data_IF_848377725310
#
_entry.id   IF_848377725310
#
_cell.length_a   1.000
_cell.length_b   1.000
_cell.length_c   1.000
_cell.angle_alpha   90.00
_cell.angle_beta   90.00
_cell.angle_gamma   90.00
#
_symmetry.space_group_name_H-M   'P 1'
#
loop_
_entity.id
_entity.type
_entity.pdbx_description
1 polymer ?
#
# COMPACT_ATOMS: atom_id res chain seq x y z
N UNK A 1 -0.16 34.57 24.90
CA UNK A 1 0.34 33.06 25.23
C UNK A 1 -0.39 32.02 24.19
N UNK A 2 -0.73 32.21 22.65
CA UNK A 2 -0.82 30.93 21.86
C UNK A 2 0.02 29.94 22.16
N UNK A 3 -0.42 28.85 22.80
CA UNK A 3 0.60 27.43 23.14
C UNK A 3 0.14 27.16 21.30
N UNK A 4 1.79 26.83 20.75
CA UNK A 4 1.12 26.08 19.46
C UNK A 4 0.74 24.85 19.41
N UNK A 5 -0.18 24.58 18.45
CA UNK A 5 -1.05 23.34 18.32
C UNK A 5 -0.37 22.46 18.31
N UNK A 6 -0.86 20.93 19.22
CA UNK A 6 -0.31 19.81 19.21
C UNK A 6 0.16 19.22 17.89
N UNK A 7 -0.21 19.26 16.81
CA UNK A 7 -0.17 19.65 15.47
C UNK A 7 0.39 20.20 14.62
N UNK A 8 0.66 20.65 13.64
CA UNK A 8 0.61 21.98 12.90
C UNK A 8 0.45 21.47 11.20
N UNK A 9 -0.78 21.63 11.00
CA UNK A 9 -1.75 20.68 9.61
C UNK A 9 -0.75 21.67 8.64
N UNK A 10 0.60 22.75 9.09
CA UNK A 10 1.12 23.67 8.33
C UNK A 10 1.79 22.74 7.39
N UNK A 11 1.91 21.55 7.32
CA UNK A 11 2.55 20.32 6.69
C UNK A 11 2.29 20.26 5.53
N UNK A 12 0.48 20.02 5.63
CA UNK A 12 0.06 19.80 4.23
C UNK A 12 0.09 20.75 3.08
N UNK A 13 0.89 22.49 3.45
CA UNK A 13 1.11 23.42 2.87
C UNK A 13 2.18 23.41 1.56
N UNK A 14 3.19 21.70 1.55
CA UNK A 14 3.85 21.76 0.80
C UNK A 14 3.26 20.59 0.49
N UNK A 15 3.06 20.83 -0.93
CA UNK A 15 2.62 19.88 -1.79
C UNK A 15 3.44 18.66 -1.93
N UNK A 16 4.68 18.43 -1.85
CA UNK A 16 5.17 16.94 -2.08
C UNK A 16 5.08 16.29 -0.85
N UNK A 17 4.67 17.04 0.30
CA UNK A 17 4.70 16.29 1.65
C UNK A 17 3.09 15.75 1.25
N UNK A 18 1.88 16.13 1.09
CA UNK A 18 0.59 15.99 0.69
C UNK A 18 0.45 14.70 0.17
N UNK A 19 1.24 14.79 -1.20
CA UNK A 19 1.14 13.57 -2.29
C UNK A 19 2.10 12.36 -1.19
N UNK A 20 3.11 12.64 -0.56
CA UNK A 20 3.62 11.51 -0.32
C UNK A 20 2.74 10.92 0.59
N UNK A 21 2.13 11.80 1.67
CA UNK A 21 1.32 11.14 2.33
C UNK A 21 -0.02 10.36 2.02
N UNK A 22 -0.50 10.86 0.86
CA UNK A 22 -1.65 9.97 -0.02
C UNK A 22 -0.82 8.60 -0.62
N UNK A 23 -0.15 8.69 -1.15
CA UNK A 23 0.84 7.84 -1.65
C UNK A 23 1.19 6.67 -1.02
N UNK A 24 1.71 7.02 0.32
CA UNK A 24 1.64 5.99 1.64
C UNK A 24 0.54 5.57 1.90
N UNK A 25 -0.32 6.03 2.38
CA UNK A 25 -1.99 5.67 2.49
C UNK A 25 -2.56 4.94 1.56
N UNK A 26 -2.38 4.99 0.22
CA UNK A 26 -2.85 4.34 -0.80
C UNK A 26 -1.99 3.06 -0.70
N UNK A 27 -1.05 2.51 -0.47
CA UNK A 27 -0.10 1.75 -0.26
C UNK A 27 -0.23 0.84 0.76
N UNK A 28 -0.16 1.38 1.77
CA UNK A 28 -1.17 1.09 3.01
C UNK A 28 -2.21 -0.07 3.09
N UNK A 29 -2.98 0.72 2.69
CA UNK A 29 -4.18 0.28 2.16
C UNK A 29 -4.07 -0.86 1.20
N UNK A 30 -3.17 -1.37 0.66
CA UNK A 30 -2.72 -2.48 -0.40
C UNK A 30 -2.75 -3.41 0.79
N UNK A 31 -1.74 -2.98 1.52
CA UNK A 31 -0.31 -3.66 2.64
C UNK A 31 -1.41 -4.57 3.49
N UNK A 32 -2.69 -3.86 4.25
CA UNK A 32 -3.04 -4.46 5.28
C UNK A 32 -4.55 -5.09 4.64
N UNK A 33 -4.87 -4.86 3.48
CA UNK A 33 -6.46 -5.43 2.47
C UNK A 33 -5.23 -6.59 2.13
N UNK A 34 -4.26 -6.68 1.66
CA UNK A 34 -3.37 -7.93 1.35
C UNK A 34 -3.30 -9.39 2.48
N UNK A 35 -2.88 -8.60 3.87
CA UNK A 35 -2.80 -9.14 4.95
C UNK A 35 -4.13 -9.94 5.38
N UNK A 36 -5.19 -9.23 5.23
CA UNK A 36 -6.37 -9.75 5.71
C UNK A 36 -7.38 -10.91 4.67
N UNK A 37 -7.31 -10.29 3.44
CA UNK A 37 -8.39 -10.69 2.47
C UNK A 37 -7.27 -12.10 1.84
N UNK A 38 -6.20 -12.14 1.95
CA UNK A 38 -5.64 -13.31 1.38
C UNK A 38 -5.48 -14.60 2.23
N UNK A 39 -5.41 -14.26 3.65
CA UNK A 39 -5.50 -15.49 4.20
C UNK A 39 -7.01 -15.98 4.45
N UNK A 40 -7.99 -15.06 4.27
CA UNK A 40 -9.69 -15.17 3.76
C UNK A 40 -9.72 -16.02 2.53
N UNK A 41 -8.98 -15.30 1.47
CA UNK A 41 -9.24 -16.42 0.37
C UNK A 41 -8.55 -17.62 0.67
N UNK A 42 -7.37 -17.65 1.15
CA UNK A 42 -7.11 -19.54 0.90
C UNK A 42 -7.48 -19.89 1.92
N UNK A 43 -8.63 -19.69 2.66
CA UNK A 43 -9.55 -20.53 4.32
C UNK A 43 -10.61 -20.72 3.19
N UNK A 44 -11.60 -19.65 2.67
CA UNK A 44 -12.58 -19.69 1.77
C UNK A 44 -12.79 -20.78 0.68
N UNK A 45 -11.54 -20.38 0.08
CA UNK A 45 -11.93 -21.06 -1.55
C UNK A 45 -10.83 -22.41 -1.76
N UNK A 46 -9.43 -22.44 -1.11
CA UNK A 46 -8.86 -23.57 -1.21
C UNK A 46 -9.05 -23.95 0.37
N UNK A 47 -9.98 -24.20 1.27
CA UNK A 47 -10.06 -25.00 2.16
C UNK A 47 -8.95 -25.27 3.29
N UNK A 48 -8.04 -24.08 3.23
CA UNK A 48 -6.64 -24.45 4.03
C UNK A 48 -7.12 -24.13 5.63
N UNK A 49 -6.26 -24.46 6.61
CA UNK A 49 -6.82 -24.27 7.60
C UNK A 49 -5.96 -22.55 8.09
N UNK A 50 -6.35 -22.11 9.00
CA UNK A 50 -6.30 -20.51 9.68
C UNK A 50 -4.46 -20.79 9.91
N UNK A 51 -4.09 -21.41 10.25
CA UNK A 51 -2.19 -21.98 10.41
C UNK A 51 -1.37 -21.73 9.14
N UNK A 52 -2.36 -22.78 8.08
CA UNK A 52 -1.00 -22.75 7.06
C UNK A 52 -1.81 -21.44 6.29
N UNK A 53 -3.00 -20.66 5.86
CA UNK A 53 -3.28 -19.64 5.18
C UNK A 53 -2.31 -18.10 5.94
N UNK A 54 -2.48 -18.56 7.42
CA UNK A 54 -1.33 -17.49 8.20
C UNK A 54 0.25 -17.75 7.62
N UNK A 55 0.67 -18.82 7.69
CA UNK A 55 2.36 -18.95 7.17
C UNK A 55 2.40 -18.89 5.70
N UNK A 56 1.05 -19.11 4.73
CA UNK A 56 1.12 -18.57 3.47
C UNK A 56 1.96 -17.41 3.10
N UNK A 57 1.50 -16.35 4.43
CA UNK A 57 1.76 -15.08 4.04
C UNK A 57 3.23 -14.53 4.10
N UNK A 58 4.15 -15.88 4.74
CA UNK A 58 5.16 -15.44 5.55
C UNK A 58 6.15 -14.93 4.56
N UNK A 59 6.48 -15.95 3.26
CA UNK A 59 7.02 -15.81 2.33
C UNK A 59 6.92 -13.80 1.79
N UNK A 60 5.82 -13.54 1.66
CA UNK A 60 5.74 -12.15 1.29
C UNK A 60 6.02 -10.95 2.36
N UNK A 61 5.79 -11.42 3.60
CA UNK A 61 6.57 -10.22 5.08
C UNK A 61 7.88 -10.33 4.82
N UNK A 62 8.68 -11.30 4.42
CA UNK A 62 10.26 -11.81 4.35
C UNK A 62 10.52 -11.01 3.06
N UNK A 63 10.06 -11.07 2.39
CA UNK A 63 10.22 -10.25 0.75
C UNK A 63 10.24 -9.07 1.36
N UNK A 64 8.46 -8.47 1.56
CA UNK A 64 8.98 -6.81 2.07
C UNK A 64 9.96 -6.64 3.18
N UNK A 65 10.32 -7.39 4.03
CA UNK A 65 11.19 -6.90 5.22
C UNK A 65 12.50 -6.87 4.23
N UNK A 66 13.19 -7.49 3.67
CA UNK A 66 14.02 -7.67 2.55
C UNK A 66 14.54 -6.39 1.86
N UNK A 67 13.18 -6.26 0.89
CA UNK A 67 13.27 -5.15 0.20
C UNK A 67 13.03 -3.35 0.66
N UNK A 68 12.36 -3.72 1.73
CA UNK A 68 12.18 -1.97 2.46
C UNK A 68 13.96 -1.20 2.44
N UNK A 69 15.38 -1.96 2.75
CA UNK A 69 16.37 -1.40 2.73
C UNK A 69 16.62 -1.02 1.16
N UNK A 70 16.40 -1.83 0.54
CA UNK A 70 17.01 -1.88 -1.02
C UNK A 70 16.06 -0.48 -1.64
N UNK A 71 14.60 -0.48 -1.42
CA UNK A 71 13.60 0.22 -1.53
C UNK A 71 14.50 1.60 -1.64
N UNK A 72 15.03 2.11 -0.87
CA UNK A 72 16.12 2.87 0.41
C UNK A 72 16.81 3.67 -0.39
N UNK A 73 17.71 2.73 -1.10
CA UNK A 73 19.15 2.82 -1.83
C UNK A 73 18.18 2.95 -3.34
N UNK A 74 17.30 2.58 -3.64
CA UNK A 74 16.67 2.57 -5.20
C UNK A 74 16.31 4.16 -5.20
N UNK A 75 15.46 4.85 -4.05
CA UNK A 75 15.30 6.15 -4.11
C UNK A 75 16.45 7.06 -4.19
N UNK A 76 17.53 7.07 -3.43
CA UNK A 76 19.02 7.70 -3.90
C UNK A 76 19.20 7.87 -4.97
N UNK A 77 19.46 6.83 -5.59
CA UNK A 77 19.70 6.28 -7.11
C UNK A 77 18.50 6.89 -8.24
N UNK A 78 17.77 6.67 -8.37
CA UNK A 78 16.50 6.50 -9.38
C UNK A 78 15.18 7.75 -9.21
N UNK A 79 15.37 8.33 -7.61
CA UNK A 79 14.30 9.53 -6.98
C UNK A 79 12.98 8.87 -6.69
N UNK A 80 12.41 9.32 -6.30
CA UNK A 80 11.03 9.06 -5.45
C UNK A 80 9.77 8.82 -6.53
N UNK A 81 9.99 9.29 -8.03
CA UNK A 81 8.75 9.04 -9.07
C UNK A 81 9.09 7.67 -9.21
N UNK A 82 10.41 7.40 -9.89
CA UNK A 82 10.27 5.91 -10.69
C UNK A 82 10.13 5.16 -9.84
N UNK A 83 10.54 4.82 -8.54
CA UNK A 83 10.78 3.28 -7.20
C UNK A 83 9.29 3.87 -7.04
N UNK A 84 8.27 4.78 -6.92
CA UNK A 84 6.90 4.81 -6.52
C UNK A 84 6.31 4.26 -7.68
N UNK A 85 6.53 4.41 -8.86
CA UNK A 85 5.90 3.92 -10.17
C UNK A 85 6.13 2.55 -9.99
N UNK A 86 6.71 1.87 -9.70
CA UNK A 86 7.38 0.36 -10.07
C UNK A 86 6.67 -0.31 -8.73
N UNK A 87 6.54 0.55 -7.21
CA UNK A 87 5.69 0.12 -6.14
C UNK A 87 4.57 0.08 -6.80
N UNK A 88 3.72 0.90 -7.15
CA UNK A 88 2.43 1.24 -7.69
C UNK A 88 1.91 -0.03 -8.65
N UNK A 89 2.93 -0.13 -9.74
CA UNK A 89 2.70 -1.13 -10.68
C UNK A 89 2.63 -2.71 -10.24
N UNK A 90 3.36 -2.91 -9.32
CA UNK A 90 3.50 -4.25 -8.30
C UNK A 90 2.14 -3.89 -7.54
N UNK A 91 1.76 -3.10 -6.95
CA UNK A 91 0.38 -3.04 -6.49
C UNK A 91 -0.70 -3.39 -6.99
N UNK A 92 -0.70 -2.50 -8.36
CA UNK A 92 -1.74 -2.85 -9.36
C UNK A 92 -2.08 -3.97 -9.40
N UNK A 93 -0.56 -4.22 -10.82
CA UNK A 93 -0.64 -5.55 -11.37
C UNK A 93 -0.78 -6.72 -10.25
N UNK A 94 -0.52 -6.94 -9.44
CA UNK A 94 -1.17 -7.79 -8.35
C UNK A 94 -2.50 -8.31 -7.62
N UNK A 95 -3.21 -7.43 -7.44
CA UNK A 95 -4.71 -6.97 -6.91
C UNK A 95 -5.33 -7.16 -8.49
N UNK A 96 -4.55 -6.68 -9.39
CA UNK A 96 -5.19 -7.51 -11.30
C UNK A 96 -5.38 -8.34 -11.35
N UNK A 97 -3.98 -9.21 -11.52
CA UNK A 97 -4.38 -10.70 -11.61
C UNK A 97 -4.76 -11.58 -10.54
N UNK A 98 -5.19 -11.03 -9.11
CA UNK A 98 -5.73 -11.48 -8.65
C UNK A 98 -7.08 -11.82 -8.77
N UNK A 99 -7.60 -10.36 -9.13
CA UNK A 99 -9.05 -10.30 -9.89
C UNK A 99 -8.94 -11.13 -10.86
N UNK A 100 -8.26 -11.37 -11.89
CA UNK A 100 -8.92 -12.02 -13.22
C UNK A 100 -8.70 -13.69 -12.74
N UNK A 101 -7.56 -14.19 -11.89
CA UNK A 101 -7.51 -15.23 -11.69
C UNK A 101 -7.88 -15.47 -10.12
N UNK A 102 -9.17 -15.07 -9.73
CA UNK A 102 -9.39 -15.58 -8.31
C UNK A 102 -10.34 -16.72 -8.36
N UNK A 103 -10.58 -17.27 -9.39
CA UNK A 103 -11.66 -18.80 -9.90
C UNK A 103 -10.64 -19.59 -9.71
N UNK A 104 -9.80 -19.65 -10.25
CA UNK A 104 -8.69 -20.78 -10.41
C UNK A 104 -7.48 -20.78 -10.05
N UNK A 105 -6.72 -19.52 -9.51
CA UNK A 105 -5.78 -19.67 -8.96
C UNK A 105 -5.40 -20.27 -7.54
N UNK A 106 -4.05 -20.95 -8.10
CA UNK A 106 -3.25 -22.23 -7.33
C UNK A 106 -2.82 -21.35 -6.32
N UNK A 107 -3.01 -22.00 -4.97
CA UNK A 107 -2.02 -21.30 -3.54
C UNK A 107 -0.49 -20.79 -4.10
N UNK A 108 0.14 -21.64 -4.61
CA UNK A 108 1.96 -20.64 -5.12
C UNK A 108 1.01 -19.58 -5.80
N UNK A 109 0.40 -19.54 -6.86
CA UNK A 109 -0.04 -18.39 -7.99
C UNK A 109 -0.01 -17.13 -6.46
N UNK A 110 -1.10 -17.43 -5.71
CA UNK A 110 -1.47 -16.28 -4.98
C UNK A 110 -0.76 -15.91 -3.79
N UNK A 111 0.12 -16.64 -3.14
CA UNK A 111 1.39 -16.28 -2.76
C UNK A 111 2.43 -15.75 -3.64
N UNK A 112 2.79 -16.07 -4.33
CA UNK A 112 3.76 -15.47 -5.75
C UNK A 112 2.69 -13.79 -5.87
N UNK A 113 1.47 -13.36 -6.20
CA UNK A 113 0.83 -12.31 -6.36
C UNK A 113 0.50 -11.51 -5.13
N UNK A 114 0.50 -11.90 -3.87
CA UNK A 114 0.77 -11.81 -2.93
C UNK A 114 2.22 -10.93 -2.42
N UNK A 115 3.35 -11.70 -2.73
CA UNK A 115 4.54 -11.39 -2.54
C UNK A 115 4.94 -9.87 -3.64
N UNK A 116 4.06 -10.17 -4.89
CA UNK A 116 4.15 -9.30 -5.86
C UNK A 116 3.71 -7.73 -5.05
N UNK A 117 2.52 -8.17 -4.46
CA UNK A 117 1.86 -6.67 -4.08
C UNK A 117 2.30 -6.23 -2.89
N UNK A 118 3.12 -7.30 -1.87
CA UNK A 118 3.72 -6.55 -1.27
C UNK A 118 5.54 -6.17 -1.12
N UNK A 119 5.84 -6.68 -2.66
CA UNK A 119 7.22 -5.82 -3.34
C UNK A 119 7.10 -4.73 -3.62
N UNK A 120 5.81 -4.15 -4.01
CA UNK A 120 5.12 -2.79 -4.73
C UNK A 120 5.22 -2.14 -3.18
N UNK A 121 4.84 -2.63 -1.79
CA UNK A 121 4.61 -1.94 -1.14
C UNK A 121 5.95 -1.14 0.03
N UNK A 122 6.68 -2.43 -0.73
CA UNK A 122 8.16 -1.86 -0.27
C UNK A 122 8.86 -0.37 -1.02
N UNK A 123 8.31 -0.83 -1.92
CA UNK A 123 8.73 0.39 -3.05
C UNK A 123 8.10 1.70 -2.99
N UNK A 124 6.61 1.32 -2.52
CA UNK A 124 6.49 3.17 -2.38
C UNK A 124 6.37 3.42 -1.32
N UNK A 125 5.89 2.92 0.17
CA UNK A 125 6.37 2.80 1.67
C UNK A 125 7.20 3.97 2.41
N UNK A 126 8.40 3.25 1.66
CA UNK A 126 9.94 3.70 2.73
C UNK A 126 10.14 5.16 1.74
N UNK A 127 9.87 4.74 0.45
CA UNK A 127 10.48 6.15 -0.71
C UNK A 127 9.96 7.42 -0.09
N UNK A 128 8.57 7.35 -0.17
CA UNK A 128 7.03 7.95 0.00
C UNK A 128 7.55 8.62 1.00
N UNK A 129 7.58 7.83 2.14
CA UNK A 129 7.98 8.58 3.96
C UNK A 129 9.25 9.55 4.06
N UNK A 130 10.03 8.96 3.19
CA UNK A 130 11.76 9.58 3.34
C UNK A 130 11.01 10.82 2.18
N UNK A 131 10.50 10.75 1.16
CA UNK A 131 10.88 11.98 0.42
C UNK A 131 9.42 12.87 0.74
N UNK A 132 8.69 12.80 1.26
CA UNK A 132 7.49 13.45 2.08
C UNK A 132 8.40 14.21 3.48
N UNK A 133 8.88 13.30 4.25
CA UNK A 133 9.97 14.38 5.40
C UNK A 133 10.89 15.02 5.00
N UNK A 134 11.60 14.84 3.77
CA UNK A 134 12.54 15.68 3.40
C UNK A 134 12.35 16.68 2.44
N UNK A 135 11.00 16.78 1.98
CA UNK A 135 10.32 17.97 1.72
C UNK A 135 9.77 18.73 2.71
N UNK A 136 10.14 18.78 3.92
CA UNK A 136 9.49 19.62 5.18
C UNK A 136 10.78 20.32 5.74
N UNK A 137 10.83 21.74 6.19
CA UNK A 137 11.64 22.35 7.11
C UNK A 137 11.82 21.23 8.40
N UNK A 138 13.12 21.58 8.61
CA UNK A 138 13.52 20.49 9.93
C UNK A 138 12.51 20.72 11.03
N UNK A 139 11.45 22.04 11.89
CA UNK A 139 11.31 22.66 12.64
C UNK A 139 9.51 21.34 12.33
N UNK A 140 8.97 21.07 11.47
CA UNK A 140 8.32 20.21 10.80
C UNK A 140 8.25 19.04 10.71
N UNK A 141 9.29 18.48 10.60
CA UNK A 141 9.56 17.09 10.53
C UNK A 141 8.75 16.02 11.60
N UNK A 142 8.97 16.31 12.50
CA UNK A 142 8.47 15.78 13.89
C UNK A 142 6.98 15.63 13.54
N UNK A 143 6.55 16.71 13.17
CA UNK A 143 4.60 17.19 12.65
C UNK A 143 4.45 16.09 11.50
N UNK A 144 5.21 16.18 10.83
CA UNK A 144 4.96 15.49 9.21
C UNK A 144 5.23 14.05 9.88
N UNK A 145 5.93 13.60 10.39
CA UNK A 145 6.05 11.90 10.85
C UNK A 145 4.71 11.15 11.95
N UNK A 146 4.35 12.19 12.37
CA UNK A 146 3.17 11.57 13.28
C UNK A 146 2.04 12.17 12.48
N UNK A 147 1.68 13.36 11.51
CA UNK A 147 0.58 13.52 10.23
C UNK A 147 0.70 11.76 9.48
N UNK A 148 1.80 11.42 9.07
CA UNK A 148 2.14 10.49 8.17
C UNK A 148 1.62 9.24 8.64
N UNK A 149 1.91 9.03 10.15
CA UNK A 149 1.22 7.71 10.88
C UNK A 149 -0.30 7.48 11.03
N UNK A 150 -0.39 9.10 11.74
CA UNK A 150 -1.95 8.71 11.65
C UNK A 150 -2.66 8.63 10.32
N UNK A 151 -2.74 9.48 9.00
CA UNK A 151 -2.85 9.29 8.05
C UNK A 151 -2.85 8.00 7.51
N UNK A 152 -1.49 7.08 8.03
CA UNK A 152 -2.02 5.33 7.17
C UNK A 152 -3.17 4.83 8.24
N UNK A 153 -2.75 5.02 9.65
CA UNK A 153 -3.67 4.19 9.95
C UNK A 153 -4.95 4.36 9.80
N UNK A 154 -5.67 6.14 9.46
CA UNK A 154 -6.84 5.94 9.01
C UNK A 154 -7.32 5.14 7.87
N UNK A 155 -6.29 5.29 6.70
CA UNK A 155 -6.57 5.40 5.64
C UNK A 155 -6.61 3.27 5.37
N UNK A 156 -5.77 2.35 6.33
CA UNK A 156 -5.67 1.13 6.76
C UNK A 156 -6.82 0.82 7.49
N UNK A 157 -7.49 1.28 8.30
CA UNK A 157 -8.73 1.01 9.08
C UNK A 157 -9.77 1.41 7.99
N UNK A 158 -9.88 2.80 7.62
CA UNK A 158 -11.16 2.67 6.07
C UNK A 158 -11.10 1.57 5.01
N UNK A 159 -9.71 1.28 4.65
CA UNK A 159 -9.37 0.03 3.49
C UNK A 159 -10.16 -1.07 4.20
N UNK A 160 -9.70 -1.71 5.45
CA UNK A 160 -10.11 -2.52 5.91
C UNK A 160 -11.69 -2.89 5.74
N UNK A 161 -12.27 -1.82 6.34
CA UNK A 161 -13.77 -1.90 6.19
C UNK A 161 -14.22 -1.84 5.20
N UNK A 162 -13.76 -1.05 4.47
CA UNK A 162 -14.20 -1.22 2.80
C UNK A 162 -14.28 -2.46 2.06
N UNK A 163 -12.98 -2.60 2.34
CA UNK A 163 -12.82 -4.69 1.36
C UNK A 163 -13.52 -5.50 1.92
N UNK A 164 -13.74 -5.46 3.42
CA UNK A 164 -14.67 -6.65 4.03
C UNK A 164 -16.55 -6.45 3.72
N UNK A 165 -16.70 -5.07 4.17
CA UNK A 165 -18.39 -5.01 3.38
C UNK A 165 -18.44 -5.06 1.99
N UNK A 166 -17.50 -4.46 1.02
CA UNK A 166 -17.33 -5.09 -0.24
C UNK A 166 -17.72 -6.45 -0.22
N UNK A 167 -16.57 -7.15 0.34
CA UNK A 167 -16.31 -8.52 0.05
C UNK A 167 -17.58 -9.24 0.27
N UNK A 168 -18.05 -9.48 1.29
CA UNK A 168 -19.34 -9.55 2.28
C UNK A 168 -20.52 -9.63 0.89
N UNK A 169 -20.75 -8.21 0.65
CA UNK A 169 -22.32 -7.67 -0.17
C UNK A 169 -21.59 -8.01 -1.17
N UNK A 170 -20.76 -8.34 -2.56
CA UNK A 170 -20.18 -8.89 -3.50
C UNK A 170 -20.92 -10.53 -3.52
N UNK A 171 -20.04 -11.30 -2.16
CA UNK A 171 -20.48 -12.33 -2.07
C UNK A 171 -21.77 -12.74 -2.51
N UNK A 172 -22.55 -12.25 -1.72
CA UNK A 172 -24.30 -12.08 -1.12
C UNK A 172 -24.95 -11.99 -2.76
N UNK A 173 -24.68 -11.02 -3.18
CA UNK A 173 -24.90 -10.60 -4.89
C UNK A 173 -24.73 -11.32 -5.93
N UNK A 174 -23.37 -11.73 -6.10
CA UNK A 174 -22.93 -13.06 -6.79
C UNK A 174 -23.19 -14.12 -6.70
N UNK A 175 -23.95 -14.62 -5.56
CA UNK A 175 -23.86 -15.68 -4.78
C UNK A 175 -22.28 -16.69 -5.09
N UNK A 176 -21.35 -16.46 -5.16
CA UNK A 176 -20.18 -17.16 -5.25
C UNK A 176 -19.36 -16.02 -4.63
N UNK A 177 -18.64 -16.98 -3.76
CA UNK A 177 -17.09 -16.30 -2.90
C UNK A 177 -16.30 -16.08 -3.62
N UNK A 178 -15.52 -16.93 -4.84
CA UNK A 178 -14.74 -16.23 -6.03
C UNK A 178 -15.08 -15.16 -6.99
N UNK A 179 -16.39 -14.91 -6.89
CA UNK A 179 -16.65 -13.44 -7.63
C UNK A 179 -16.80 -12.81 -6.94
N UNK A 180 -17.40 -12.83 -5.52
CA UNK A 180 -16.66 -11.32 -4.26
C UNK A 180 -15.37 -11.15 -4.24
N UNK A 181 -14.65 -11.86 -4.14
CA UNK A 181 -13.34 -11.71 -4.47
C UNK A 181 -12.72 -11.09 -5.37
N UNK A 182 -13.06 -11.53 -6.53
CA UNK A 182 -12.57 -11.19 -7.86
C UNK A 182 -12.94 -9.87 -7.74
N UNK A 183 -14.13 -9.47 -7.60
CA UNK A 183 -14.31 -7.83 -7.68
C UNK A 183 -13.61 -7.44 -6.63
N UNK A 184 -13.36 -7.37 -5.14
CA UNK A 184 -12.67 -6.71 -4.36
C UNK A 184 -11.56 -6.53 -4.45
N UNK A 185 -10.41 -7.83 -5.05
CA UNK A 185 -9.44 -7.36 -5.83
C UNK A 185 -9.12 -6.32 -7.34
N UNK A 186 -10.19 -6.08 -7.90
CA UNK A 186 -10.34 -5.73 -9.12
C UNK A 186 -10.66 -3.73 -8.44
N UNK A 187 -11.51 -3.65 -7.34
CA UNK A 187 -11.81 -2.16 -6.45
C UNK A 187 -10.34 -1.77 -6.41
N UNK A 188 -9.51 -2.37 -5.31
CA UNK A 188 -8.01 -2.43 -5.01
C UNK A 188 -7.02 -1.83 -6.07
N UNK A 189 -7.07 -3.05 -7.29
CA UNK A 189 -6.35 -2.80 -8.58
C UNK A 189 -6.72 -1.50 -9.12
N UNK A 190 -7.98 -1.05 -9.19
CA UNK A 190 -8.16 0.48 -9.14
C UNK A 190 -7.54 1.63 -8.49
N UNK A 191 -8.09 0.97 -6.82
CA UNK A 191 -7.26 1.89 -6.19
C UNK A 191 -5.92 2.45 -6.32
N UNK A 192 -5.31 1.29 -6.81
CA UNK A 192 -3.70 0.95 -7.16
C UNK A 192 -3.64 2.10 -8.32
N UNK A 193 -4.10 2.11 -9.38
CA UNK A 193 -4.11 2.83 -10.74
C UNK A 193 -4.23 4.18 -10.19
N UNK A 194 -5.27 4.81 -9.20
CA UNK A 194 -5.12 6.25 -8.84
C UNK A 194 -3.75 6.26 -7.90
N UNK A 195 -3.42 5.76 -7.34
CA UNK A 195 -1.84 5.55 -6.44
C UNK A 195 -0.97 5.80 -7.48
N UNK A 196 -0.86 5.21 -8.82
CA UNK A 196 0.33 5.11 -9.83
C UNK A 196 -0.23 6.42 -10.79
N UNK A 197 -0.86 6.83 -11.15
CA UNK A 197 -1.53 8.54 -11.27
C UNK A 197 -0.93 9.27 -10.50
N UNK A 198 -1.02 8.91 -9.00
CA UNK A 198 -0.11 10.08 -8.40
C UNK A 198 1.13 10.13 -8.08
N UNK A 199 1.54 8.75 -8.24
CA UNK A 199 3.10 8.71 -8.45
C UNK A 199 3.74 9.36 -9.55
N UNK A 200 2.92 9.41 -11.12
CA UNK A 200 3.34 10.25 -11.99
C UNK A 200 3.75 11.76 -11.59
N UNK A 201 3.06 12.14 -10.39
CA UNK A 201 3.30 13.66 -10.18
C UNK A 201 4.11 13.83 -9.46
N UNK A 202 5.02 12.86 -9.02
CA UNK A 202 6.19 13.12 -8.12
C UNK A 202 7.60 14.17 -9.06
N UNK A 203 8.10 14.82 -8.52
CA UNK A 203 9.19 15.49 -8.78
C UNK A 203 10.64 14.02 -9.13
N UNK A 204 10.82 14.10 -9.85
CA UNK A 204 12.32 12.98 -10.41
C UNK A 204 13.69 12.78 -9.66
N UNK A 205 13.77 14.17 -9.06
CA UNK A 205 14.95 14.36 -8.17
C UNK A 205 14.55 14.13 -6.82
N UNK A 206 14.87 13.72 -5.75
CA UNK A 206 15.21 14.29 -4.47
C UNK A 206 15.71 15.21 -4.16
N UNK A 207 14.82 16.39 -3.20
CA UNK A 207 15.22 17.52 -2.79
C UNK A 207 16.11 17.44 -1.94
N UNK A 208 17.57 17.47 -2.55
CA UNK A 208 18.87 17.55 -1.49
C UNK A 208 18.30 18.97 -0.75
N UNK A 209 18.34 18.96 0.37
CA UNK A 209 18.32 19.70 1.21
C UNK A 209 20.04 20.42 1.49
N UNK A 210 20.06 21.47 0.99
CA UNK A 210 21.34 22.41 1.01
C UNK A 210 22.09 22.62 2.73
N UNK A 211 23.07 21.56 2.51
CA UNK A 211 23.70 21.75 3.64
C UNK A 211 23.98 23.52 4.17
#
# INVERSE_FOLDING_TARGET
NRQPPMLQMRVFATGMFTKAVFLTGISYVGLIVTTILMPLYFQTLLGLSPLISGLSLVPAAVLLSILNPISGRLLDRFGPRVVAMIGMLLITGGFGLLAVFAHHLPLIGAIMLAMATEAGNAFVMMPSVTAGANALPNELVADGTAVTTTARQLFGSAGVMFATVLLDGMQTTLRSHAGGFAVTFAVFAGVGLIGLLLALTLPKEVAKKAV
#
